data_IF_358467757040
#
_entry.id   IF_358467757040
#
_cell.length_a   1.000
_cell.length_b   1.000
_cell.length_c   1.000
_cell.angle_alpha   90.00
_cell.angle_beta   90.00
_cell.angle_gamma   90.00
#
_symmetry.space_group_name_H-M   'P 1'
#
loop_
_entity.id
_entity.type
_entity.pdbx_description
1 polymer ?
#
# COMPACT_ATOMS: atom_id res chain seq x y z
N UNK A 1 20.42 24.70 14.21
CA UNK A 1 20.27 25.77 14.49
C UNK A 1 19.44 25.81 15.71
N UNK A 2 18.95 26.56 17.07
CA UNK A 2 18.07 26.70 17.64
C UNK A 2 16.67 26.86 17.06
N UNK A 3 16.29 27.53 16.02
CA UNK A 3 15.42 27.48 15.38
C UNK A 3 14.89 26.28 14.84
N UNK A 4 16.03 24.97 14.56
CA UNK A 4 14.90 24.15 13.89
C UNK A 4 14.29 22.99 14.97
N UNK A 5 14.91 23.37 16.23
CA UNK A 5 14.62 22.44 17.53
C UNK A 5 13.10 22.84 17.87
N UNK A 6 12.46 23.53 18.00
CA UNK A 6 11.26 24.57 18.30
C UNK A 6 10.14 23.82 17.66
N UNK A 7 9.88 23.55 16.50
CA UNK A 7 8.48 22.80 16.08
C UNK A 7 8.71 21.47 16.66
N UNK A 8 9.84 21.02 16.21
CA UNK A 8 9.80 19.29 17.11
C UNK A 8 9.35 19.11 18.06
N UNK A 9 9.65 20.02 19.07
CA UNK A 9 10.12 19.95 20.44
C UNK A 9 8.28 20.60 21.16
N UNK A 10 7.51 21.26 20.22
CA UNK A 10 6.12 21.62 20.30
C UNK A 10 5.39 20.07 19.98
N UNK A 11 6.17 19.67 19.11
CA UNK A 11 5.04 18.13 18.34
C UNK A 11 5.41 17.29 19.09
N UNK A 12 6.36 16.88 19.77
CA UNK A 12 6.85 15.31 20.40
C UNK A 12 5.85 15.93 21.80
N UNK A 13 6.07 16.78 22.66
CA UNK A 13 5.06 17.49 23.65
C UNK A 13 3.67 17.27 23.32
N UNK A 14 3.14 17.22 22.20
CA UNK A 14 1.67 17.25 22.00
C UNK A 14 1.57 15.98 21.74
N UNK A 15 2.36 15.38 20.99
CA UNK A 15 2.22 13.64 20.85
C UNK A 15 2.24 12.74 22.51
N UNK A 16 2.85 13.42 22.95
CA UNK A 16 2.94 13.07 24.40
C UNK A 16 2.21 13.15 25.33
N UNK A 17 1.36 14.04 25.63
CA UNK A 17 -0.01 15.04 26.07
C UNK A 17 -1.15 13.78 24.99
N UNK A 18 -1.00 13.68 23.79
CA UNK A 18 -2.08 13.22 22.98
C UNK A 18 -2.32 11.68 23.97
N UNK A 19 -1.19 10.89 23.93
CA UNK A 19 -0.77 9.75 24.39
C UNK A 19 -0.98 9.24 25.76
N UNK A 20 -0.51 10.57 26.77
CA UNK A 20 -0.81 10.15 27.88
C UNK A 20 -2.45 10.43 28.11
N UNK A 21 -3.52 11.45 27.35
CA UNK A 21 -4.57 11.35 27.84
C UNK A 21 -5.70 10.19 27.18
N UNK A 22 -5.03 9.55 25.90
CA UNK A 22 -5.43 8.48 25.61
C UNK A 22 -5.59 7.16 26.03
N UNK A 23 -4.40 7.34 26.88
CA UNK A 23 -3.87 5.54 27.24
C UNK A 23 -4.64 4.99 28.02
N UNK A 24 -5.89 5.02 28.26
CA UNK A 24 -7.17 4.06 28.28
C UNK A 24 -7.30 3.33 26.88
N UNK A 25 -7.55 3.91 26.13
CA UNK A 25 -7.80 3.51 24.24
C UNK A 25 -6.40 3.28 23.40
N UNK A 26 -5.54 3.73 23.93
CA UNK A 26 -4.44 3.76 23.08
C UNK A 26 -2.75 3.20 23.11
N UNK A 27 -2.51 2.38 22.64
CA UNK A 27 -1.49 1.47 23.68
C UNK A 27 0.02 1.73 22.16
N UNK A 28 1.18 1.62 22.84
CA UNK A 28 2.02 1.54 21.66
C UNK A 28 1.93 0.86 20.69
N UNK A 29 1.31 -0.29 20.88
CA UNK A 29 0.93 -1.07 19.38
C UNK A 29 -0.15 -0.44 18.49
N UNK A 30 -0.96 0.53 18.53
CA UNK A 30 -1.21 1.12 17.83
C UNK A 30 -1.26 2.38 17.50
N UNK A 31 0.01 2.77 17.55
CA UNK A 31 1.12 4.02 16.97
C UNK A 31 1.53 3.49 16.00
N UNK A 32 1.64 4.49 14.69
CA UNK A 32 2.87 3.96 14.08
C UNK A 32 3.23 5.54 13.93
N UNK A 33 4.80 5.70 13.65
CA UNK A 33 5.04 6.73 13.43
C UNK A 33 5.99 6.77 12.02
N UNK A 34 5.93 8.00 11.45
CA UNK A 34 6.79 7.80 9.77
C UNK A 34 7.57 8.81 10.19
N UNK A 35 8.60 8.65 10.15
CA UNK A 35 9.83 9.73 10.42
C UNK A 35 10.94 9.57 9.53
N UNK A 36 11.95 10.54 8.89
CA UNK A 36 13.19 9.40 8.23
C UNK A 36 14.46 9.73 9.45
N UNK A 37 14.57 10.09 10.44
CA UNK A 37 15.32 10.20 11.77
C UNK A 37 14.54 9.64 12.87
N UNK A 38 14.94 8.62 12.83
CA UNK A 38 14.26 7.66 14.73
C UNK A 38 14.26 8.71 15.79
N UNK A 39 14.00 9.81 15.97
CA UNK A 39 14.33 10.67 16.96
C UNK A 39 13.07 10.70 17.74
N UNK A 40 11.59 10.16 17.24
CA UNK A 40 10.61 10.37 17.99
C UNK A 40 10.40 9.22 18.91
N UNK A 41 10.46 8.31 18.63
CA UNK A 41 10.22 7.11 19.52
C UNK A 41 11.37 6.98 21.28
N UNK A 42 12.99 7.22 20.22
CA UNK A 42 13.64 7.69 21.86
C UNK A 42 13.04 8.90 22.61
N UNK A 43 12.22 9.86 22.06
CA UNK A 43 11.77 11.06 22.93
C UNK A 43 10.71 10.80 23.56
N UNK A 44 9.84 9.67 22.76
CA UNK A 44 8.41 9.19 23.67
C UNK A 44 9.11 8.31 25.14
N UNK A 45 10.03 7.57 24.84
CA UNK A 45 10.05 6.60 25.71
C UNK A 45 10.95 7.13 26.88
N UNK A 46 11.63 8.73 26.63
CA UNK A 46 11.78 9.07 27.76
C UNK A 46 10.62 10.23 28.43
N UNK A 47 9.58 10.66 27.98
CA UNK A 47 8.71 11.20 28.71
C UNK A 47 7.98 10.44 29.04
N UNK A 48 7.23 9.21 28.43
CA UNK A 48 6.51 8.51 28.90
C UNK A 48 6.64 7.08 29.14
N UNK A 49 8.00 6.59 30.02
CA UNK A 49 8.59 5.43 30.26
C UNK A 49 7.17 3.97 30.42
N UNK A 50 6.39 4.44 31.03
CA UNK A 50 5.27 3.60 30.99
C UNK A 50 4.92 3.05 29.38
N UNK A 51 4.99 3.74 28.45
CA UNK A 51 4.30 3.06 26.47
C UNK A 51 6.24 3.22 26.52
N UNK A 52 7.31 3.17 27.09
CA UNK A 52 8.46 3.09 26.30
C UNK A 52 8.52 1.24 26.68
N UNK A 53 8.43 0.74 27.56
CA UNK A 53 8.23 -0.60 27.71
C UNK A 53 7.87 -1.65 26.49
N UNK A 54 6.71 -1.05 25.91
CA UNK A 54 6.24 -1.54 24.65
C UNK A 54 6.54 -0.55 23.42
N UNK A 55 7.52 -1.37 22.46
CA UNK A 55 8.17 -0.88 21.49
C UNK A 55 6.81 -0.24 20.43
N UNK A 56 7.02 1.29 20.63
CA UNK A 56 6.47 2.36 19.65
C UNK A 56 7.05 2.05 17.96
N UNK A 57 6.26 1.53 16.99
CA UNK A 57 6.80 1.59 15.73
C UNK A 57 7.14 2.97 15.10
N UNK A 58 8.78 2.99 15.15
CA UNK A 58 8.90 4.25 14.40
C UNK A 58 9.77 3.22 13.19
N UNK A 59 9.34 4.26 11.87
CA UNK A 59 9.96 3.66 10.27
C UNK A 59 10.06 4.78 9.54
N UNK A 60 11.00 4.70 8.74
CA UNK A 60 10.70 5.77 7.38
C UNK A 60 9.97 5.44 6.23
N UNK A 61 9.34 6.47 6.02
CA UNK A 61 8.44 5.62 5.29
C UNK A 61 8.74 4.46 3.66
N UNK A 62 9.93 4.79 3.39
CA UNK A 62 10.65 3.93 2.66
C UNK A 62 10.87 2.62 3.01
N UNK A 63 11.31 2.64 4.15
CA UNK A 63 11.39 1.30 5.19
C UNK A 63 9.90 0.37 5.47
N UNK A 64 8.85 1.50 5.33
CA UNK A 64 7.56 1.03 5.71
C UNK A 64 7.35 0.21 4.10
N UNK A 65 7.43 0.96 2.96
CA UNK A 65 7.09 0.14 1.83
C UNK A 65 7.56 -0.66 1.22
N UNK A 66 8.95 -0.64 1.79
CA UNK A 66 10.18 -2.24 1.27
C UNK A 66 9.37 -3.11 2.27
N UNK A 67 8.88 -3.10 3.23
CA UNK A 67 8.05 -4.25 4.32
C UNK A 67 7.13 -4.71 3.60
N UNK A 68 6.38 -4.07 3.11
CA UNK A 68 4.99 -4.48 2.42
C UNK A 68 5.52 -5.10 1.14
N UNK A 69 6.13 -4.57 0.26
CA UNK A 69 6.28 -5.55 -1.22
C UNK A 69 7.27 -6.69 -0.63
N UNK A 70 8.05 -7.06 0.46
CA UNK A 70 9.02 -8.03 0.59
C UNK A 70 8.52 -9.24 -0.04
N UNK A 71 7.09 -9.81 -0.34
CA UNK A 71 6.74 -10.96 -0.84
C UNK A 71 6.57 -11.13 -2.30
N UNK A 72 6.66 -9.52 -3.00
CA UNK A 72 6.50 -8.93 -4.80
C UNK A 72 8.35 -8.93 -5.37
N UNK A 73 9.39 -8.52 -4.74
CA UNK A 73 10.12 -8.79 -5.16
C UNK A 73 11.63 -8.86 -3.71
N UNK A 74 12.80 -9.24 -4.35
CA UNK A 74 13.59 -9.83 -3.27
C UNK A 74 14.30 -8.74 -3.00
N UNK A 75 14.18 -7.11 -3.61
CA UNK A 75 15.29 -6.48 -3.14
C UNK A 75 14.24 -4.78 -3.60
N UNK A 76 14.75 -3.95 -2.70
CA UNK A 76 14.38 -2.78 -3.62
C UNK A 76 15.33 -1.55 -3.52
N UNK A 77 15.57 -0.59 -4.85
CA UNK A 77 16.24 0.54 -5.10
C UNK A 77 15.64 1.43 -3.69
N UNK A 78 17.06 1.83 -3.21
CA UNK A 78 17.21 2.96 -2.05
C UNK A 78 16.93 4.22 -2.69
N UNK A 79 16.61 5.59 -2.18
CA UNK A 79 16.98 6.83 -2.74
C UNK A 79 18.24 7.09 -2.96
N UNK A 80 19.57 6.47 -2.62
CA UNK A 80 21.08 6.97 -2.59
C UNK A 80 21.20 6.16 -3.89
N UNK A 81 21.01 4.95 -4.17
CA UNK A 81 21.03 3.70 -5.13
C UNK A 81 20.35 4.44 -6.43
N UNK A 82 19.23 5.16 -6.27
CA UNK A 82 18.35 5.95 -7.33
C UNK A 82 19.48 7.36 -7.60
N UNK A 83 19.74 7.77 -6.71
CA UNK A 83 20.67 9.23 -7.06
C UNK A 83 21.94 8.85 -7.35
N UNK A 84 22.88 7.51 -7.18
CA UNK A 84 24.29 7.42 -7.61
C UNK A 84 23.90 6.67 -9.33
N UNK A 85 22.45 6.01 -9.18
CA UNK A 85 22.20 6.03 -10.75
C UNK A 85 21.96 7.18 -11.92
N UNK A 86 21.48 8.57 -11.62
CA UNK A 86 21.68 9.34 -11.99
C UNK A 86 22.45 10.05 -12.13
N UNK A 87 23.34 9.87 -11.35
CA UNK A 87 25.11 10.71 -11.52
C UNK A 87 25.15 10.06 -12.57
N UNK A 88 25.29 8.85 -12.64
CA UNK A 88 26.32 7.95 -13.45
C UNK A 88 26.13 8.16 -14.91
N UNK A 89 24.67 8.14 -15.38
CA UNK A 89 23.65 8.16 -16.43
C UNK A 89 22.34 9.18 -16.04
N UNK A 90 23.16 10.28 -16.68
CA UNK A 90 22.34 11.70 -16.33
C UNK A 90 21.07 11.47 -17.38
N UNK A 91 19.85 11.44 -17.28
CA UNK A 91 18.95 11.08 -18.32
C UNK A 91 18.05 12.33 -18.14
N UNK A 92 17.38 13.82 -18.58
CA UNK A 92 16.72 14.02 -18.28
C UNK A 92 15.04 13.75 -18.27
N UNK A 93 14.81 12.83 -19.55
CA UNK A 93 13.90 11.76 -19.70
C UNK A 93 13.45 10.65 -18.71
N UNK A 94 14.25 10.33 -18.16
CA UNK A 94 14.17 9.13 -17.00
C UNK A 94 13.75 10.12 -15.75
N UNK A 95 14.70 11.02 -15.44
CA UNK A 95 14.28 12.02 -14.31
C UNK A 95 12.86 12.40 -14.49
N UNK A 96 12.25 13.08 -15.78
CA UNK A 96 10.81 13.12 -15.78
C UNK A 96 9.86 12.00 -15.67
N UNK A 97 10.18 11.23 -15.98
CA UNK A 97 9.03 10.00 -15.55
C UNK A 97 9.37 9.24 -14.53
N UNK A 98 10.15 9.02 -13.85
CA UNK A 98 10.44 8.89 -12.34
C UNK A 98 9.25 9.93 -11.20
N UNK A 99 9.63 11.36 -11.47
CA UNK A 99 8.51 12.59 -11.18
C UNK A 99 7.32 12.45 -11.45
N UNK A 100 6.54 11.89 -13.08
CA UNK A 100 5.29 11.45 -13.29
C UNK A 100 5.08 10.41 -12.37
N UNK A 101 5.60 9.45 -12.14
CA UNK A 101 4.77 8.06 -11.53
C UNK A 101 4.45 8.81 -10.05
N UNK A 102 4.90 9.52 -9.80
CA UNK A 102 4.85 10.36 -8.18
C UNK A 102 3.39 11.46 -8.44
N UNK A 103 3.58 11.48 -9.54
CA UNK A 103 2.03 11.91 -9.59
C UNK A 103 0.86 11.82 -9.53
N UNK A 104 -0.27 12.97 -9.28
CA UNK A 104 -1.65 12.57 -9.37
C UNK A 104 -2.49 12.24 -10.91
N UNK A 105 -1.35 12.18 -11.97
CA UNK A 105 -1.43 11.72 -13.83
C UNK A 105 -1.06 10.57 -13.42
N UNK A 106 -0.23 10.21 -12.73
CA UNK A 106 0.22 8.65 -12.60
C UNK A 106 -0.96 7.54 -12.03
N UNK A 107 -1.50 8.21 -10.92
CA UNK A 107 -3.03 7.77 -10.01
C UNK A 107 -3.79 7.67 -10.49
N UNK A 108 -4.09 8.42 -11.74
CA UNK A 108 -5.12 8.01 -12.68
C UNK A 108 -4.81 7.06 -13.65
N UNK A 109 -3.58 7.01 -14.16
CA UNK A 109 -3.21 5.67 -15.28
C UNK A 109 -3.24 4.35 -14.13
N UNK A 110 -3.16 4.32 -13.36
CA UNK A 110 -3.50 3.44 -12.12
C UNK A 110 -4.05 2.90 -12.59
N UNK A 111 -5.64 3.80 -11.80
CA UNK A 111 -7.24 3.80 -11.78
C UNK A 111 -7.65 3.11 -13.15
N UNK A 112 -7.42 3.83 -14.14
CA UNK A 112 -7.73 3.43 -15.49
C UNK A 112 -7.32 1.93 -15.43
N UNK A 113 -6.59 1.36 -15.86
CA UNK A 113 -5.87 0.16 -15.97
C UNK A 113 -5.82 -0.73 -14.75
N UNK A 114 -6.35 -0.14 -13.35
CA UNK A 114 -7.48 -1.10 -12.94
C UNK A 114 -8.78 -1.27 -13.09
N UNK A 115 -9.35 -0.77 -13.56
CA UNK A 115 -10.72 -1.00 -14.32
C UNK A 115 -11.10 -1.35 -15.82
N UNK A 116 -9.55 -1.67 -16.51
CA UNK A 116 -9.67 -2.72 -17.24
C UNK A 116 -9.24 -4.12 -16.68
N UNK A 117 -7.96 -4.02 -15.92
CA UNK A 117 -7.88 -5.23 -15.33
C UNK A 117 -9.11 -5.89 -14.45
N UNK A 118 -9.85 -5.34 -14.39
CA UNK A 118 -11.05 -5.77 -13.53
C UNK A 118 -11.74 -7.10 -14.67
N UNK A 119 -11.70 -6.71 -16.07
CA UNK A 119 -12.26 -7.43 -16.77
C UNK A 119 -11.33 -8.90 -17.63
N UNK A 120 -10.10 -8.09 -17.44
CA UNK A 120 -8.89 -8.93 -18.11
C UNK A 120 -8.59 -10.10 -17.32
N UNK A 121 -8.68 -9.77 -16.25
CA UNK A 121 -7.71 -10.69 -14.91
C UNK A 121 -7.94 -12.11 -14.59
N UNK A 122 -9.78 -11.95 -14.96
CA UNK A 122 -10.23 -13.71 -14.90
C UNK A 122 -10.67 -14.75 -15.77
N UNK A 123 -10.40 -15.97 -15.80
CA UNK A 123 -10.56 -16.99 -16.69
C UNK A 123 -12.15 -17.79 -15.58
N UNK A 124 -13.15 -17.22 -15.52
CA UNK A 124 -14.11 -17.91 -14.94
C UNK A 124 -14.35 -19.12 -15.63
N UNK A 125 -14.57 -20.37 -14.46
CA UNK A 125 -15.11 -21.46 -15.08
C UNK A 125 -15.92 -22.30 -13.65
N UNK A 126 -16.81 -23.17 -14.26
CA UNK A 126 -17.46 -23.72 -13.02
C UNK A 126 -17.16 -24.62 -11.81
N UNK A 127 -16.86 -24.78 -10.69
CA UNK A 127 -16.64 -25.48 -9.90
C UNK A 127 -17.82 -26.56 -9.75
N UNK A 128 -16.96 -27.74 -9.07
CA UNK A 128 -17.81 -28.72 -8.64
C UNK A 128 -17.10 -29.56 -7.32
N UNK A 129 -18.15 -30.04 -6.25
CA UNK A 129 -17.55 -30.41 -5.42
C UNK A 129 -18.54 -31.16 -4.56
N UNK A 130 -18.11 -32.75 -5.26
CA UNK A 130 -19.09 -33.66 -4.85
C UNK A 130 -20.78 -33.60 -4.91
N UNK A 131 -20.68 -33.57 -6.34
CA UNK A 131 -21.94 -33.31 -6.75
C UNK A 131 -22.83 -31.93 -6.47
N UNK A 132 -22.35 -30.84 -6.13
CA UNK A 132 -22.57 -29.61 -6.16
C UNK A 132 -22.20 -29.12 -7.10
N UNK A 133 -22.77 -27.88 -8.07
CA UNK A 133 -22.19 -27.23 -8.56
C UNK A 133 -22.12 -25.93 -8.60
N UNK A 134 -21.51 -25.07 -8.46
CA UNK A 134 -21.55 -23.82 -8.70
C UNK A 134 -21.54 -23.62 -10.25
N UNK A 135 -21.81 -22.97 -10.89
CA UNK A 135 -21.84 -22.62 -12.41
C UNK A 135 -21.00 -20.89 -12.33
N UNK A 136 -20.74 -20.92 -13.91
CA UNK A 136 -19.68 -19.54 -14.07
C UNK A 136 -20.57 -18.46 -14.07
N UNK A 137 -22.17 -18.59 -14.76
CA UNK A 137 -22.94 -17.40 -14.08
C UNK A 137 -22.90 -17.19 -12.54
N UNK A 138 -23.43 -17.85 -11.67
CA UNK A 138 -23.23 -17.66 -10.12
C UNK A 138 -21.64 -17.33 -10.03
N UNK A 139 -20.94 -17.61 -10.33
CA UNK A 139 -19.67 -17.10 -10.00
C UNK A 139 -19.24 -15.47 -10.46
N UNK A 140 -19.86 -15.12 -11.71
CA UNK A 140 -20.09 -13.71 -12.45
C UNK A 140 -20.67 -12.98 -11.51
N UNK A 141 -22.07 -13.38 -11.08
CA UNK A 141 -22.36 -12.57 -10.16
C UNK A 141 -22.18 -12.18 -8.88
N UNK A 142 -21.78 -13.35 -8.35
CA UNK A 142 -20.92 -13.19 -7.11
C UNK A 142 -19.75 -11.91 -7.10
N UNK A 143 -19.03 -12.34 -8.24
CA UNK A 143 -17.55 -11.55 -8.42
C UNK A 143 -18.19 -10.24 -9.07
N UNK A 144 -19.16 -9.69 -9.57
CA UNK A 144 -18.93 -8.17 -10.06
C UNK A 144 -20.04 -7.73 -9.33
N UNK A 145 -21.44 -7.94 -8.92
CA UNK A 145 -22.17 -7.70 -8.24
C UNK A 145 -22.64 -7.31 -6.18
N UNK A 146 -22.27 -9.00 -6.56
CA UNK A 146 -21.75 -9.19 -4.49
C UNK A 146 -20.87 -8.58 -3.78
N UNK A 147 -19.90 -8.63 -4.29
CA UNK A 147 -18.44 -8.83 -4.02
C UNK A 147 -17.54 -7.40 -4.63
N UNK A 148 -18.17 -6.50 -5.02
CA UNK A 148 -17.99 -5.60 -6.00
C UNK A 148 -17.28 -4.62 -5.49
N UNK A 149 -17.43 -4.33 -3.78
CA UNK A 149 -16.40 -3.39 -2.80
C UNK A 149 -15.11 -4.30 -2.26
N UNK A 150 -15.25 -5.48 -2.24
CA UNK A 150 -13.91 -6.34 -2.15
C UNK A 150 -12.73 -6.12 -3.05
N UNK A 151 -11.75 -5.61 -2.83
CA UNK A 151 -10.57 -5.81 -3.87
C UNK A 151 -10.68 -6.34 -4.69
N UNK A 152 -9.77 -6.79 -5.89
CA UNK A 152 -9.94 -7.55 -6.71
C UNK A 152 -9.54 -9.01 -6.38
N UNK A 153 -8.40 -8.53 -5.88
CA UNK A 153 -7.26 -9.72 -5.69
C UNK A 153 -8.12 -10.93 -4.49
N UNK A 154 -9.00 -10.50 -4.01
CA UNK A 154 -9.60 -10.80 -2.55
C UNK A 154 -11.23 -11.41 -2.91
N UNK A 155 -11.46 -10.63 -4.59
CA UNK A 155 -13.05 -11.37 -4.20
C UNK A 155 -13.40 -13.06 -4.40
N UNK A 156 -12.59 -13.73 -5.21
CA UNK A 156 -12.67 -15.16 -5.21
C UNK A 156 -12.83 -15.63 -3.84
N UNK A 157 -11.49 -14.97 -2.89
CA UNK A 157 -12.40 -15.65 -1.26
C UNK A 157 -13.10 -15.61 -1.28
N UNK A 158 -14.01 -14.86 -1.10
CA UNK A 158 -14.97 -14.73 -1.03
C UNK A 158 -16.44 -15.35 -1.45
N UNK A 159 -16.28 -15.75 -2.55
CA UNK A 159 -17.30 -16.42 -3.61
C UNK A 159 -16.92 -17.85 -3.22
N UNK A 160 -15.50 -18.23 -2.48
CA UNK A 160 -14.98 -19.98 -2.32
C UNK A 160 -15.80 -19.77 -1.31
N UNK A 161 -15.70 -18.99 0.23
CA UNK A 161 -16.49 -19.20 1.20
C UNK A 161 -18.02 -19.46 0.67
N UNK A 162 -18.24 -18.19 0.42
CA UNK A 162 -19.81 -18.36 -0.22
C UNK A 162 -20.18 -19.90 -0.27
N UNK A 163 -19.42 -20.60 -1.32
CA UNK A 163 -19.73 -21.68 -2.10
C UNK A 163 -19.71 -22.87 -0.89
N UNK A 164 -18.54 -22.77 0.18
CA UNK A 164 -18.57 -23.92 1.24
C UNK A 164 -19.98 -23.24 2.26
N UNK A 165 -19.88 -22.29 2.43
CA UNK A 165 -20.99 -21.78 3.32
C UNK A 165 -22.70 -22.71 3.23
N UNK A 166 -22.64 -22.38 1.57
CA UNK A 166 -23.84 -23.20 1.15
C UNK A 166 -24.22 -24.02 0.90
N UNK A 167 -22.79 -25.41 0.67
CA UNK A 167 -22.27 -26.34 0.72
C UNK A 167 -22.82 -27.33 2.20
N UNK A 168 -22.03 -26.36 2.92
CA UNK A 168 -22.52 -26.83 4.70
C UNK A 168 -23.40 -27.22 5.21
N UNK A 169 -24.35 -25.93 4.71
CA UNK A 169 -25.66 -25.65 4.97
C UNK A 169 -27.06 -26.58 4.60
N UNK A 170 -26.02 -26.79 3.43
CA UNK A 170 -27.38 -27.75 2.44
C UNK A 170 -27.27 -29.34 2.50
N UNK A 171 -25.57 -29.63 3.47
CA UNK A 171 -25.55 -30.97 3.32
C UNK A 171 -25.16 -31.36 5.23
N UNK A 172 -25.83 -30.38 6.05
CA UNK A 172 -25.84 -30.31 7.70
C UNK A 172 -24.19 -30.91 7.98
N UNK A 173 -23.19 -30.68 7.31
CA UNK A 173 -21.94 -31.39 7.92
C UNK A 173 -20.90 -30.29 6.87
N UNK A 174 -19.21 -30.11 7.81
CA UNK A 174 -18.19 -29.70 7.34
C UNK A 174 -17.68 -29.62 6.46
N UNK A 175 -17.21 -29.32 5.56
CA UNK A 175 -15.96 -29.72 4.71
C UNK A 175 -14.59 -29.89 5.56
N UNK A 176 -13.80 -30.83 4.86
CA UNK A 176 -12.67 -30.84 5.89
C UNK A 176 -11.43 -29.80 5.29
N UNK A 177 -10.46 -29.14 6.02
CA UNK A 177 -9.72 -28.84 5.50
C UNK A 177 -8.84 -28.53 4.55
N UNK A 178 -8.11 -30.47 4.33
CA UNK A 178 -7.91 -30.84 3.08
C UNK A 178 -8.92 -30.11 1.44
N UNK A 179 -10.03 -30.32 1.71
CA UNK A 179 -10.86 -29.99 0.70
C UNK A 179 -11.21 -28.92 0.56
N UNK A 180 -11.06 -27.84 1.98
CA UNK A 180 -11.02 -26.50 2.04
C UNK A 180 -9.60 -25.70 0.72
N UNK A 181 -8.49 -26.99 1.08
CA UNK A 181 -7.63 -25.92 0.32
C UNK A 181 -7.96 -26.53 -0.94
N UNK A 182 -8.18 -27.45 -1.80
CA UNK A 182 -8.40 -28.07 -2.81
C UNK A 182 -9.66 -26.97 -3.64
N UNK A 183 -10.43 -26.80 -3.27
CA UNK A 183 -11.24 -25.52 -3.51
C UNK A 183 -10.47 -24.11 -3.44
N UNK A 184 -10.01 -23.89 -3.05
CA UNK A 184 -9.04 -22.70 -2.83
C UNK A 184 -8.60 -22.42 -4.22
N UNK A 185 -7.38 -23.69 -4.37
CA UNK A 185 -6.47 -23.70 -5.32
C UNK A 185 -7.41 -23.77 -6.64
N UNK A 186 -8.97 -24.62 -6.84
CA UNK A 186 -9.80 -24.14 -8.20
C UNK A 186 -10.67 -22.71 -8.37
N UNK A 187 -10.36 -21.98 -7.15
CA UNK A 187 -10.84 -20.73 -7.14
C UNK A 187 -9.62 -19.40 -7.76
N UNK A 188 -8.41 -19.74 -6.76
CA UNK A 188 -7.60 -19.39 -7.35
C UNK A 188 -6.84 -19.09 -8.49
N UNK A 189 -7.19 -20.78 -9.57
CA UNK A 189 -6.78 -20.71 -10.48
C UNK A 189 -7.67 -19.78 -11.92
N UNK A 190 -8.47 -19.34 -11.57
CA UNK A 190 -9.66 -18.23 -12.18
C UNK A 190 -9.38 -17.25 -12.60
N UNK A 191 -8.30 -16.39 -11.80
CA UNK A 191 -7.08 -15.44 -11.68
C UNK A 191 -6.19 -16.00 -13.03
N UNK A 192 -5.52 -15.06 -14.06
CA UNK A 192 -4.52 -15.20 -14.92
C UNK A 192 -3.68 -14.76 -14.26
N UNK A 193 -3.50 -14.26 -13.06
CA UNK A 193 -2.01 -14.37 -12.47
C UNK A 193 -2.26 -13.13 -11.10
N UNK A 194 -2.07 -13.65 -10.17
CA UNK A 194 -2.21 -13.12 -9.05
C UNK A 194 -0.75 -12.31 -8.37
N UNK A 195 0.49 -12.34 -9.49
CA UNK A 195 1.66 -11.68 -9.21
C UNK A 195 1.42 -10.63 -9.33
N UNK A 196 1.51 -9.60 -8.25
CA UNK A 196 2.00 -7.95 -8.00
C UNK A 196 2.55 -7.59 -9.36
N UNK A 197 3.88 -7.71 -9.66
CA UNK A 197 5.24 -7.65 -10.28
C UNK A 197 4.96 -7.88 -11.06
N UNK A 198 3.91 -9.08 -12.22
CA UNK A 198 3.78 -8.73 -13.34
C UNK A 198 2.71 -7.91 -13.49
N UNK A 199 1.49 -7.68 -12.61
CA UNK A 199 0.63 -6.97 -13.06
C UNK A 199 1.17 -5.57 -13.10
N UNK A 200 2.10 -4.77 -12.26
CA UNK A 200 2.79 -3.60 -12.28
C UNK A 200 3.19 -3.46 -14.02
N UNK A 201 3.80 -4.80 -14.55
CA UNK A 201 5.01 -4.31 -15.25
C UNK A 201 3.22 -4.54 -16.65
N UNK A 202 2.88 -5.67 -16.45
CA UNK A 202 1.48 -4.89 -17.34
C UNK A 202 1.14 -3.25 -17.46
N UNK A 203 1.06 -2.83 -16.57
CA UNK A 203 0.69 -1.72 -16.00
C UNK A 203 1.99 -0.73 -16.77
N UNK A 204 3.00 -0.95 -16.95
CA UNK A 204 3.66 0.52 -17.32
C UNK A 204 3.90 -0.30 -19.15
N UNK A 205 3.46 -1.25 -19.46
CA UNK A 205 2.93 -1.39 -20.78
C UNK A 205 2.06 -0.60 -21.63
N UNK A 206 1.12 -1.17 -20.71
CA UNK A 206 -0.10 -0.15 -21.30
C UNK A 206 0.63 1.63 -21.02
N UNK A 207 0.82 1.91 -20.12
CA UNK A 207 1.48 3.42 -20.25
C UNK A 207 2.62 3.71 -21.34
N UNK A 208 2.88 2.70 -22.01
CA UNK A 208 4.26 3.02 -22.93
C UNK A 208 5.41 2.54 -22.48
N UNK A 209 5.81 2.30 -21.48
CA UNK A 209 6.84 2.11 -20.19
C UNK A 209 7.65 0.90 -20.84
N UNK A 210 8.79 0.90 -20.74
CA UNK A 210 9.07 -0.86 -20.27
C UNK A 210 8.95 -1.41 -19.10
N UNK A 211 8.44 -2.92 -19.27
CA UNK A 211 8.59 -3.36 -18.08
C UNK A 211 9.73 -3.57 -17.50
N UNK A 212 9.61 -3.84 -15.66
CA UNK A 212 10.80 -3.81 -15.13
C UNK A 212 11.40 -5.29 -15.49
N UNK A 213 12.31 -5.84 -14.84
CA UNK A 213 13.42 -7.09 -15.12
C UNK A 213 13.68 -7.85 -14.08
N UNK A 214 13.36 -9.39 -14.50
CA UNK A 214 13.29 -10.35 -13.69
C UNK A 214 12.07 -10.99 -13.39
N UNK A 215 12.21 -12.10 -14.06
CA UNK A 215 11.17 -12.79 -14.19
C UNK A 215 10.18 -13.96 -12.72
N UNK A 216 11.82 -14.04 -11.95
CA UNK A 216 11.73 -14.68 -10.85
C UNK A 216 12.20 -14.01 -9.90
N UNK A 217 11.62 -14.17 -9.07
CA UNK A 217 11.35 -13.53 -7.26
C UNK A 217 12.79 -13.32 -7.47
N UNK A 218 14.18 -13.74 -6.89
CA UNK A 218 15.08 -13.50 -6.46
C UNK A 218 15.94 -12.50 -7.23
N UNK A 219 15.49 -12.58 -8.81
CA UNK A 219 15.95 -11.07 -9.22
C UNK A 219 15.25 -10.20 -9.81
N UNK A 220 14.18 -9.81 -8.90
CA UNK A 220 13.60 -9.25 -8.87
C UNK A 220 14.06 -7.65 -8.09
N UNK A 221 14.26 -6.84 -8.62
CA UNK A 221 14.43 -5.80 -7.87
C UNK A 221 14.20 -4.71 -8.66
N UNK A 222 13.10 -3.61 -7.74
CA UNK A 222 12.22 -2.71 -7.72
C UNK A 222 13.00 -1.40 -7.75
N UNK A 223 13.07 -0.10 -8.98
CA UNK A 223 13.57 0.81 -8.56
C UNK A 223 13.24 1.91 -8.07
N UNK A 224 13.75 2.44 -7.57
CA UNK A 224 13.06 3.71 -6.40
C UNK A 224 11.69 4.55 -6.83
N UNK A 225 11.57 5.01 -7.95
CA UNK A 225 10.64 5.42 -9.15
C UNK A 225 9.39 4.48 -8.60
N UNK A 226 9.72 3.33 -8.99
CA UNK A 226 8.56 2.27 -9.08
C UNK A 226 7.84 1.80 -7.56
N UNK A 227 8.44 2.09 -6.74
CA UNK A 227 8.45 1.52 -5.45
C UNK A 227 7.00 1.59 -4.64
N UNK A 228 6.65 2.83 -4.64
CA UNK A 228 5.35 3.97 -4.05
C UNK A 228 4.19 3.78 -5.47
N UNK A 229 4.53 3.56 -6.31
CA UNK A 229 3.23 3.17 -7.63
C UNK A 229 3.17 1.75 -7.27
N UNK A 230 3.74 0.69 -7.24
CA UNK A 230 3.52 -0.57 -6.77
C UNK A 230 3.09 -0.79 -5.45
N UNK A 231 3.24 -0.15 -4.67
CA UNK A 231 2.76 -0.10 -3.26
C UNK A 231 1.27 0.49 -3.19
N UNK A 232 0.70 1.28 -4.23
CA UNK A 232 -0.45 1.82 -4.33
C UNK A 232 -0.83 0.74 -5.16
N UNK A 233 -0.62 0.02 -6.37
CA UNK A 233 -1.54 -0.80 -6.84
C UNK A 233 -1.93 -1.81 -6.19
N UNK A 234 -0.85 -2.24 -5.21
CA UNK A 234 -0.73 -3.44 -4.33
C UNK A 234 -1.95 -3.43 -3.32
N UNK A 235 -2.41 -2.02 -2.75
CA UNK A 235 -3.33 -1.51 -2.14
C UNK A 235 -4.74 -1.33 -2.62
N UNK A 236 -4.44 -0.98 -4.20
CA UNK A 236 -5.98 -1.61 -4.96
C UNK A 236 -6.42 -2.85 -5.11
N UNK A 237 -5.18 -3.57 -4.92
CA UNK A 237 -5.72 -5.25 -5.81
C UNK A 237 -5.46 -5.56 -4.39
N UNK A 238 -5.88 -5.71 -3.32
CA UNK A 238 -5.40 -7.03 -1.98
C UNK A 238 -6.19 -6.10 -0.57
N UNK A 239 -6.50 -4.59 -0.71
CA UNK A 239 -6.88 -3.81 0.28
C UNK A 239 -5.55 -3.83 1.26
N UNK A 240 -6.17 -3.26 2.13
CA UNK A 240 -5.43 -3.07 3.82
C UNK A 240 -4.95 -4.28 4.46
N UNK A 241 -3.99 -4.76 5.15
CA UNK A 241 -3.98 -6.10 6.04
C UNK A 241 -4.23 -5.44 7.63
N UNK A 242 -4.10 -6.39 8.11
CA UNK A 242 -4.79 -6.44 9.56
C UNK A 242 -3.92 -5.76 10.74
N UNK A 243 -2.67 -5.38 10.24
CA UNK A 243 -1.60 -4.59 10.97
C UNK A 243 -1.86 -3.29 10.97
N UNK A 244 -2.18 -2.69 9.70
CA UNK A 244 -3.07 -1.27 9.40
C UNK A 244 -4.10 -0.73 9.98
N UNK A 245 -5.08 -1.73 9.98
CA UNK A 245 -6.76 -1.91 11.03
C UNK A 245 -6.44 -1.39 12.52
N UNK A 246 -5.16 -2.31 12.84
CA UNK A 246 -5.09 -2.47 14.46
C UNK A 246 -4.20 -0.38 14.88
N UNK A 247 -4.17 -0.01 13.48
CA UNK A 247 -2.93 1.13 13.90
C UNK A 247 -4.70 2.38 13.86
N UNK A 248 -4.51 3.37 15.58
CA UNK A 248 -5.57 4.14 15.28
C UNK A 248 -4.86 5.67 15.57
N UNK A 249 -3.72 5.50 15.61
CA UNK A 249 -3.25 6.99 15.93
C UNK A 249 -2.00 6.76 14.22
N UNK A 250 -1.47 7.78 13.42
CA UNK A 250 -0.57 7.84 12.82
C UNK A 250 -0.21 9.17 13.00
N UNK A 251 1.21 8.93 13.14
CA UNK A 251 2.65 10.13 13.14
C UNK A 251 2.93 10.47 11.48
N UNK A 252 3.07 11.59 11.11
CA UNK A 252 3.89 11.73 10.16
C UNK A 252 4.58 12.88 10.00
N UNK A 253 6.23 12.40 10.24
CA UNK A 253 7.48 13.53 10.00
C UNK A 253 7.65 13.84 8.79
N UNK A 254 8.07 15.31 8.83
CA UNK A 254 8.47 15.95 7.42
C UNK A 254 7.40 15.69 6.05
N UNK A 255 6.52 15.92 6.58
CA UNK A 255 5.30 15.50 5.28
C UNK A 255 5.44 16.36 4.01
N UNK A 256 6.09 17.37 4.38
CA UNK A 256 6.84 18.07 3.13
C UNK A 256 7.29 17.90 2.08
N UNK A 257 7.43 16.78 2.40
CA UNK A 257 8.85 15.97 1.12
C UNK A 257 7.69 15.15 0.67
N UNK A 258 7.09 14.49 1.29
CA UNK A 258 5.99 13.37 0.26
C UNK A 258 5.72 14.14 -1.14
N UNK A 259 5.08 13.23 -2.01
CA UNK A 259 4.80 13.07 -2.96
C UNK A 259 3.43 13.28 -3.40
N UNK A 260 2.49 13.43 -4.48
CA UNK A 260 1.05 13.24 -4.05
C UNK A 260 0.49 11.54 -4.09
N UNK A 261 1.41 10.93 -4.55
CA UNK A 261 1.43 9.18 -4.67
C UNK A 261 0.94 8.79 -3.48
N UNK A 262 2.68 9.05 -2.07
CA UNK A 262 2.75 9.19 -1.18
C UNK A 262 1.64 9.26 -0.12
N UNK A 263 0.97 10.86 -0.39
CA UNK A 263 -0.31 11.15 0.20
C UNK A 263 -1.34 10.35 -0.12
N UNK A 264 -1.62 9.85 -1.29
CA UNK A 264 -2.88 9.34 -1.45
C UNK A 264 -2.80 8.10 -0.70
N UNK A 265 -1.52 6.96 -0.97
CA UNK A 265 -1.43 6.07 -0.18
C UNK A 265 -1.92 5.87 1.48
N UNK A 266 -1.37 6.86 1.90
CA UNK A 266 -1.31 6.97 3.02
C UNK A 266 -3.04 7.62 3.70
N UNK A 267 -3.84 8.38 3.09
CA UNK A 267 -5.16 8.93 3.34
C UNK A 267 -6.12 7.48 2.74
N UNK A 268 -5.66 6.72 2.21
CA UNK A 268 -6.65 5.19 1.61
C UNK A 268 -6.24 4.12 2.67
N UNK A 269 -4.64 4.09 3.31
CA UNK A 269 -4.47 3.00 4.04
C UNK A 269 -5.15 2.96 5.34
N UNK A 270 -4.47 3.80 5.61
CA UNK A 270 -5.01 4.38 7.25
C UNK A 270 -6.30 5.34 7.34
N UNK A 271 -7.44 4.70 7.96
CA UNK A 271 -8.55 5.36 8.22
C UNK A 271 -8.19 6.00 9.87
N UNK A 272 -7.72 5.98 10.34
CA UNK A 272 -6.94 6.67 12.11
C UNK A 272 -7.12 7.99 11.68
N UNK A 273 -7.11 8.33 13.29
CA UNK A 273 -6.24 10.06 13.33
C UNK A 273 -4.93 10.39 12.83
N UNK A 274 -4.67 11.08 12.20
CA UNK A 274 -3.28 11.80 11.94
C UNK A 274 -2.85 12.85 12.77
N UNK A 275 -1.49 12.80 12.73
CA UNK A 275 -1.04 13.93 13.45
C UNK A 275 0.44 14.34 12.58
N UNK A 276 -0.04 15.33 11.45
CA UNK A 276 1.53 15.71 10.58
C UNK A 276 2.14 17.07 11.30
N UNK A 277 3.65 16.11 10.90
CA UNK A 277 4.21 17.54 11.53
C UNK A 277 4.84 17.90 9.80
N UNK A 278 5.04 19.09 9.98
CA UNK A 278 6.47 19.91 8.96
C UNK A 278 5.92 21.33 8.48
N UNK A 279 6.49 21.81 7.97
CA UNK A 279 7.42 23.42 7.82
C UNK A 279 6.35 23.58 6.99
N UNK A 280 5.26 24.68 7.22
CA UNK A 280 4.15 25.11 6.65
C UNK A 280 4.80 26.24 5.24
N UNK A 281 5.53 26.97 5.94
CA UNK A 281 6.22 27.82 4.69
C UNK A 281 7.24 26.97 3.51
N UNK A 282 7.49 25.91 3.58
CA UNK A 282 8.25 24.88 2.64
C UNK A 282 6.99 24.45 1.96
N UNK A 283 6.08 24.25 2.40
CA UNK A 283 4.77 23.26 1.39
C UNK A 283 3.98 24.81 0.55
N UNK A 284 4.20 25.91 1.05
CA UNK A 284 3.51 27.25 0.34
C UNK A 284 4.71 27.53 -0.89
N UNK A 285 5.85 27.31 -0.90
CA UNK A 285 7.10 27.63 -1.43
C UNK A 285 6.99 26.84 -2.77
N UNK A 286 6.24 25.38 -2.66
CA UNK A 286 6.29 24.32 -3.77
C UNK A 286 4.88 24.58 -4.66
N UNK A 287 4.04 24.99 -3.54
CA UNK A 287 2.72 25.32 -4.11
C UNK A 287 2.56 26.82 -4.71
N UNK A 288 3.43 27.65 -4.62
CA UNK A 288 3.65 28.67 -5.89
C UNK A 288 4.71 28.48 -6.77
N UNK A 289 5.85 27.54 -6.86
CA UNK A 289 6.49 27.30 -7.97
C UNK A 289 5.81 26.49 -8.88
N UNK A 290 4.74 25.19 -8.73
CA UNK A 290 4.18 24.91 -9.51
C UNK A 290 2.94 25.94 -10.24
N UNK A 291 2.69 26.79 -9.13
CA UNK A 291 1.57 27.56 -10.19
C UNK A 291 2.12 28.59 -10.95
N UNK A 292 3.39 28.65 -10.60
CA UNK A 292 4.07 29.20 -11.68
C UNK A 292 4.49 29.07 -13.15
N UNK A 293 4.47 27.84 -13.09
CA UNK A 293 4.86 26.85 -14.33
C UNK A 293 4.00 26.57 -15.10
N UNK A 294 2.48 26.75 -14.63
CA UNK A 294 1.57 26.84 -14.93
C UNK A 294 0.93 27.91 -15.77
N UNK A 295 1.41 29.39 -15.71
CA UNK A 295 1.20 30.33 -16.41
C UNK A 295 1.93 31.18 -17.01
N UNK A 296 3.10 29.98 -17.39
CA UNK A 296 4.16 30.51 -18.53
C UNK A 296 3.92 29.90 -20.02
N UNK A 297 2.68 29.28 -20.30
CA UNK A 297 2.44 28.80 -21.00
C UNK A 297 1.42 29.40 -21.82
#
# INVERSE_FOLDING_TARGET
SLHDALPISIALHRMAYLLYHERENLKSSNILILSPNGVFADYISHILPELGEENIREMSFDLFAYKELKNTAADCEDKYDQLERIMKFPDQEALRRADWKQSAEFVGEIEGFLAMLEDSLMDFRPVEYRGTVMTEEEILKLFYYKFTETPLLKRMDLVRDYFIDEWETLRGRNISDDDKLLLQQKFDKMYVTKDLYRIYCQLLEECGLDPLSGAEYERRKIPYEDVFPMLYLKYRLEGGNHSHKNIKHLVIDEMQDYSYLQYTILANLFSCKMTILGDRAQTMARSEEHTSELQSH
#
